data_IF_443977914142
#
_entry.id   IF_443977914142
#
_cell.length_a   1.000
_cell.length_b   1.000
_cell.length_c   1.000
_cell.angle_alpha   90.00
_cell.angle_beta   90.00
_cell.angle_gamma   90.00
#
_symmetry.space_group_name_H-M   'P 1'
#
loop_
_entity.id
_entity.type
_entity.pdbx_description
1 polymer ?
#
# COMPACT_ATOMS: atom_id res chain seq x y z
N UNK A 1 0.50 30.45 -13.73
CA UNK A 1 0.30 29.58 -13.77
C UNK A 1 0.97 28.90 -13.04
N UNK A 2 1.20 29.03 -11.39
CA UNK A 2 2.44 28.39 -10.94
C UNK A 2 2.27 26.43 -11.60
N UNK A 3 3.29 26.44 -12.08
CA UNK A 3 3.80 24.63 -12.35
C UNK A 3 4.07 24.00 -11.13
N UNK A 4 3.56 23.26 -10.45
CA UNK A 4 4.14 22.86 -9.14
C UNK A 4 5.57 21.89 -9.52
N UNK A 5 6.11 21.70 -9.19
CA UNK A 5 7.60 21.09 -9.58
C UNK A 5 7.61 19.36 -9.80
N UNK A 6 8.06 18.98 -10.66
CA UNK A 6 8.07 17.65 -10.82
C UNK A 6 8.45 17.02 -9.49
N UNK A 7 7.34 16.02 -9.38
CA UNK A 7 7.52 14.89 -7.82
C UNK A 7 7.53 13.73 -8.37
N UNK A 8 8.82 13.27 -7.60
CA UNK A 8 8.76 11.79 -8.65
C UNK A 8 9.21 10.63 -7.12
N UNK A 9 8.18 10.16 -6.83
CA UNK A 9 7.85 9.17 -5.74
C UNK A 9 8.27 7.65 -5.61
N UNK A 10 9.12 6.91 -5.11
CA UNK A 10 9.54 5.69 -4.83
C UNK A 10 8.28 4.67 -4.34
N UNK A 11 7.32 3.95 -4.78
CA UNK A 11 7.11 3.03 -4.02
C UNK A 11 8.43 2.02 -3.33
N UNK A 12 8.29 1.98 -2.14
CA UNK A 12 9.07 0.67 -1.10
C UNK A 12 7.87 -0.71 -0.62
N UNK A 13 8.23 -1.64 -0.59
CA UNK A 13 7.27 -2.46 0.41
C UNK A 13 7.69 -1.48 2.08
N UNK A 14 6.43 -1.52 2.62
CA UNK A 14 6.31 -1.05 3.75
C UNK A 14 6.39 -2.20 4.54
N UNK A 15 7.28 -2.18 6.12
CA UNK A 15 7.58 -3.64 6.77
C UNK A 15 6.28 -2.96 8.09
N UNK A 16 6.15 -1.81 8.09
CA UNK A 16 4.60 -1.61 9.23
C UNK A 16 3.40 -1.90 8.49
N UNK A 17 3.07 -1.95 7.20
CA UNK A 17 1.95 -2.58 6.58
C UNK A 17 2.10 -3.77 6.38
N UNK A 18 3.54 -4.63 6.11
CA UNK A 18 3.10 -6.31 6.27
C UNK A 18 2.98 -6.48 7.61
N UNK A 19 3.10 -5.92 8.71
CA UNK A 19 3.30 -6.54 9.95
C UNK A 19 2.16 -6.31 10.37
N UNK A 20 1.31 -5.01 9.70
CA UNK A 20 -0.12 -5.28 10.20
C UNK A 20 -0.98 -5.88 9.95
N UNK A 21 -0.78 -6.51 8.25
CA UNK A 21 -1.62 -7.43 7.66
C UNK A 21 -1.48 -8.60 7.96
N UNK A 22 -0.23 -8.95 8.63
CA UNK A 22 0.26 -10.42 9.51
C UNK A 22 -0.53 -10.59 10.72
N UNK A 23 -0.39 -9.12 11.27
CA UNK A 23 -1.35 -9.42 12.35
C UNK A 23 -2.60 -9.79 12.36
N UNK A 24 -3.15 -9.06 11.39
CA UNK A 24 -4.91 -9.12 11.45
C UNK A 24 -5.18 -10.86 10.71
N UNK A 25 -4.21 -11.28 9.88
CA UNK A 25 -4.42 -12.54 9.59
C UNK A 25 -3.65 -13.85 10.66
N UNK A 26 -2.79 -13.50 11.61
CA UNK A 26 -2.55 -13.91 13.04
C UNK A 26 -3.65 -14.33 13.95
N UNK A 27 -4.13 -12.95 13.97
CA UNK A 27 -5.15 -13.12 15.26
C UNK A 27 -6.91 -13.59 14.29
N UNK A 28 -6.88 -13.33 12.95
CA UNK A 28 -7.90 -13.75 12.91
C UNK A 28 -8.01 -15.63 12.45
N UNK A 29 -6.87 -16.31 11.88
CA UNK A 29 -6.63 -17.72 12.09
C UNK A 29 -6.26 -18.07 13.41
N UNK A 30 -5.51 -17.67 14.30
CA UNK A 30 -5.72 -17.94 15.75
C UNK A 30 -7.07 -18.24 16.49
N UNK A 31 -7.98 -17.36 15.88
CA UNK A 31 -9.10 -17.21 16.59
C UNK A 31 -10.16 -18.36 15.63
N UNK A 32 -9.76 -18.50 14.78
CA UNK A 32 -10.53 -20.04 14.32
C UNK A 32 -9.97 -21.13 14.61
N UNK A 33 -8.23 -21.52 15.03
CA UNK A 33 -7.80 -22.54 15.83
C UNK A 33 -8.47 -22.36 16.98
N UNK A 34 -8.49 -21.61 17.99
CA UNK A 34 -8.73 -21.70 19.07
C UNK A 34 -10.49 -22.15 19.04
N UNK A 35 -11.27 -21.10 18.32
CA UNK A 35 -12.61 -22.11 18.29
C UNK A 35 -12.73 -23.77 17.80
N UNK A 36 -11.77 -23.86 16.87
CA UNK A 36 -12.05 -25.20 16.66
C UNK A 36 -11.50 -26.39 17.67
N UNK A 37 -10.45 -25.89 18.37
CA UNK A 37 -9.82 -26.54 20.01
C UNK A 37 -11.08 -26.63 20.94
N UNK A 38 -12.29 -25.73 20.82
CA UNK A 38 -12.97 -25.62 22.10
C UNK A 38 -14.11 -26.96 21.54
N UNK A 39 -13.89 -27.38 20.49
CA UNK A 39 -14.59 -28.89 20.36
C UNK A 39 -14.01 -29.74 19.98
N UNK A 40 -12.71 -29.90 19.65
CA UNK A 40 -11.88 -30.86 19.27
C UNK A 40 -10.77 -30.68 19.75
N UNK A 41 -10.57 -31.02 21.04
CA UNK A 41 -8.82 -31.12 21.59
C UNK A 41 -7.71 -31.66 20.61
N UNK A 42 -8.58 -32.86 19.80
CA UNK A 42 -7.33 -33.43 18.99
C UNK A 42 -7.08 -32.68 17.79
N UNK A 43 -7.04 -31.61 17.84
CA UNK A 43 -7.50 -30.13 16.52
C UNK A 43 -5.94 -29.26 17.04
N UNK A 44 -5.17 -30.18 18.13
CA UNK A 44 -4.27 -28.74 17.83
C UNK A 44 -2.95 -28.78 16.99
N UNK A 45 -2.41 -29.23 15.79
CA UNK A 45 -1.96 -29.17 14.58
C UNK A 45 -2.42 -27.96 13.73
N UNK A 46 -3.57 -27.66 14.17
CA UNK A 46 -4.57 -26.36 13.23
C UNK A 46 -3.33 -25.07 13.37
N UNK A 47 -2.92 -25.12 14.90
CA UNK A 47 -1.98 -24.00 15.63
C UNK A 47 -0.85 -23.68 14.64
N UNK A 48 -0.29 -25.09 13.70
CA UNK A 48 0.76 -24.83 13.28
C UNK A 48 0.17 -23.82 11.90
N UNK A 49 -1.08 -24.07 11.51
CA UNK A 49 -1.53 -23.02 10.55
C UNK A 49 -1.31 -21.60 10.78
N UNK A 50 -1.31 -21.03 11.95
CA UNK A 50 -0.93 -19.52 12.01
C UNK A 50 -0.17 -19.21 12.18
N UNK A 51 1.32 -19.48 12.04
CA UNK A 51 2.53 -18.78 11.80
C UNK A 51 2.65 -18.75 10.21
N UNK A 52 2.12 -19.95 9.85
CA UNK A 52 1.78 -20.23 8.34
C UNK A 52 1.43 -18.99 7.53
N UNK A 53 -0.22 -18.34 8.13
CA UNK A 53 -1.12 -17.95 7.12
C UNK A 53 -0.54 -16.61 7.46
N UNK A 54 0.37 -15.93 8.84
CA UNK A 54 0.83 -14.82 8.86
C UNK A 54 2.16 -14.71 8.17
N UNK A 55 3.38 -15.31 7.96
CA UNK A 55 4.33 -16.00 7.04
C UNK A 55 3.92 -14.90 5.74
N UNK A 56 2.73 -16.23 4.87
CA UNK A 56 1.99 -15.59 3.46
C UNK A 56 1.67 -13.97 3.89
N UNK A 57 0.60 -13.86 4.91
CA UNK A 57 0.28 -12.31 4.72
C UNK A 57 1.35 -11.61 4.35
N UNK A 58 2.38 -11.92 5.26
CA UNK A 58 3.41 -10.81 5.31
C UNK A 58 3.92 -11.07 3.52
N UNK A 59 4.57 -11.54 3.08
CA UNK A 59 4.98 -11.54 1.46
C UNK A 59 3.42 -11.58 0.55
N UNK A 60 2.40 -11.59 1.07
CA UNK A 60 1.48 -11.23 0.01
C UNK A 60 1.30 -9.84 0.47
N UNK A 61 1.26 -9.18 1.07
CA UNK A 61 1.09 -7.49 1.66
C UNK A 61 2.41 -6.89 1.34
N UNK A 62 3.50 -7.30 0.34
CA UNK A 62 4.67 -7.13 -0.34
C UNK A 62 4.09 -6.19 -1.27
N UNK A 63 4.28 -5.01 -1.10
CA UNK A 63 4.20 -4.05 -2.54
C UNK A 63 5.28 -4.20 -3.27
N UNK A 64 5.16 -4.42 -4.81
CA UNK A 64 6.31 -4.41 -5.77
C UNK A 64 6.59 -2.96 -5.84
N UNK A 65 8.26 -2.53 -5.55
CA UNK A 65 8.73 -0.90 -5.69
C UNK A 65 7.99 -0.54 -7.85
N UNK A 66 7.48 0.43 -7.27
CA UNK A 66 7.14 1.51 -8.53
C UNK A 66 7.56 2.53 -8.05
N UNK A 67 7.47 2.98 -9.57
CA UNK A 67 7.93 4.82 -9.22
C UNK A 67 6.43 5.67 -9.76
N UNK A 68 6.34 6.66 -8.70
CA UNK A 68 5.25 7.27 -9.26
C UNK A 68 5.76 8.51 -9.51
N UNK A 69 5.29 9.59 -11.09
CA UNK A 69 5.92 10.57 -11.28
C UNK A 69 5.18 11.29 -11.37
N UNK A 70 4.83 12.85 -10.93
CA UNK A 70 4.29 14.24 -11.67
C UNK A 70 4.66 15.04 -12.82
N UNK A 71 3.97 15.12 -13.81
CA UNK A 71 4.74 15.27 -14.74
C UNK A 71 4.31 17.16 -15.22
N UNK A 72 3.71 17.58 -13.85
CA UNK A 72 2.96 18.76 -14.19
C UNK A 72 1.55 19.03 -14.34
N UNK A 73 1.37 17.76 -15.17
CA UNK A 73 -0.09 17.53 -15.48
C UNK A 73 -0.91 16.47 -15.28
N UNK A 74 -0.28 15.27 -14.77
CA UNK A 74 -0.83 14.10 -14.60
C UNK A 74 0.16 13.07 -13.98
N UNK A 75 -0.55 12.13 -13.62
CA UNK A 75 0.21 11.15 -13.08
C UNK A 75 0.79 9.95 -13.42
N UNK A 76 1.63 9.26 -13.50
CA UNK A 76 2.49 8.39 -13.99
C UNK A 76 2.87 7.25 -13.56
N UNK A 77 2.68 6.21 -13.51
CA UNK A 77 2.85 4.96 -12.49
C UNK A 77 4.22 3.85 -13.20
N UNK A 78 4.98 4.15 -13.63
CA UNK A 78 6.43 3.11 -13.45
C UNK A 78 6.30 1.90 -13.06
N UNK A 79 6.13 1.11 -14.07
CA UNK A 79 6.50 -0.54 -13.47
C UNK A 79 7.76 -0.49 -13.29
N UNK A 80 7.96 -1.67 -12.56
CA UNK A 80 9.79 -2.05 -12.18
C UNK A 80 9.61 -2.47 -13.28
N UNK A 81 11.26 -2.34 -14.25
CA UNK A 81 12.10 -2.34 -15.28
C UNK A 81 11.14 -1.60 -16.42
N UNK A 82 10.41 -0.59 -15.95
CA UNK A 82 9.57 0.20 -17.34
C UNK A 82 9.90 1.63 -17.11
N UNK A 83 10.31 2.43 -17.64
CA UNK A 83 10.35 3.89 -17.85
C UNK A 83 8.99 4.45 -18.47
N UNK A 84 8.41 3.96 -19.28
CA UNK A 84 7.04 4.21 -19.50
C UNK A 84 5.51 3.76 -19.21
N UNK A 85 5.54 3.85 -17.81
CA UNK A 85 4.27 3.62 -17.22
C UNK A 85 3.27 4.09 -17.55
N UNK A 86 1.88 3.84 -17.26
CA UNK A 86 0.21 4.16 -17.78
C UNK A 86 0.33 5.53 -17.09
N UNK A 87 -0.42 6.58 -17.72
CA UNK A 87 -1.17 7.35 -16.91
C UNK A 87 -1.99 6.93 -16.42
N UNK A 88 -2.02 7.51 -15.24
CA UNK A 88 -3.30 7.32 -13.97
C UNK A 88 -3.51 7.75 -13.34
N UNK A 89 -4.37 7.80 -12.77
CA UNK A 89 -5.29 9.19 -11.67
C UNK A 89 -5.40 8.63 -10.39
N UNK A 90 -5.03 9.20 -9.42
CA UNK A 90 -5.01 8.73 -7.74
C UNK A 90 -6.02 9.45 -7.32
N UNK A 91 -6.68 8.99 -6.03
CA UNK A 91 -7.93 9.23 -5.35
C UNK A 91 -7.22 7.87 -3.64
N UNK A 92 -7.09 9.53 -2.83
CA UNK A 92 -6.85 9.78 -1.31
C UNK A 92 -7.88 9.02 -0.98
N UNK A 93 -7.43 7.96 -0.11
CA UNK A 93 -8.86 7.12 0.16
C UNK A 93 -8.07 7.25 1.93
N UNK A 94 -6.99 7.05 2.43
CA UNK A 94 -6.85 7.44 3.50
C UNK A 94 -5.48 8.32 3.63
N UNK A 95 -5.82 9.22 4.57
CA UNK A 95 -4.74 9.84 5.01
C UNK A 95 -4.17 10.07 6.46
N UNK A 96 -3.28 9.85 7.08
CA UNK A 96 -3.04 9.55 8.42
C UNK A 96 -1.58 10.81 8.59
N UNK A 97 -1.14 11.84 7.82
CA UNK A 97 -0.41 12.61 7.88
C UNK A 97 1.21 12.32 7.71
N UNK A 98 1.67 11.02 8.54
CA UNK A 98 3.06 10.43 7.82
C UNK A 98 3.01 9.49 7.01
N UNK A 99 1.73 9.25 6.58
CA UNK A 99 1.15 7.80 5.70
C UNK A 99 -0.02 8.39 4.81
N UNK A 100 0.21 7.54 3.89
CA UNK A 100 -1.39 7.87 2.97
C UNK A 100 -1.44 6.29 1.95
N UNK A 101 -2.56 6.20 1.41
CA UNK A 101 -3.38 5.23 0.88
C UNK A 101 -3.68 5.86 -0.13
N UNK A 102 -3.38 5.49 -1.39
CA UNK A 102 -3.26 6.12 -2.47
C UNK A 102 -4.55 4.99 -3.10
N UNK A 103 -5.45 5.31 -4.19
CA UNK A 103 -5.86 4.08 -5.53
C UNK A 103 -5.86 4.98 -6.83
N UNK A 104 -4.89 4.24 -7.67
CA UNK A 104 -4.39 4.04 -8.71
C UNK A 104 -5.54 3.58 -9.75
N UNK A 105 -5.96 4.45 -10.89
CA UNK A 105 -6.77 4.16 -11.88
C UNK A 105 -6.35 4.62 -12.92
N UNK A 106 -6.75 3.24 -14.35
CA UNK A 106 -7.11 2.60 -14.72
C UNK A 106 -6.88 1.18 -13.78
N UNK A 107 -7.62 0.58 -12.72
CA UNK A 107 -7.53 -1.11 -12.05
C UNK A 107 -7.50 -0.98 -10.74
N UNK A 108 -7.57 -1.60 -9.80
CA UNK A 108 -7.44 -1.34 -8.39
C UNK A 108 -6.30 -1.33 -8.06
N UNK A 109 -5.19 -0.69 -8.11
CA UNK A 109 -4.14 -0.46 -7.33
C UNK A 109 -3.73 0.14 -6.67
N UNK A 110 -3.20 -0.33 -5.16
CA UNK A 110 -3.50 0.11 -4.04
C UNK A 110 -1.66 1.15 -3.49
N UNK A 111 -2.01 1.59 -3.34
CA UNK A 111 -0.73 2.32 -3.47
C UNK A 111 -0.16 3.01 -2.10
N UNK A 112 0.61 2.23 -0.55
CA UNK A 112 0.66 2.80 0.06
C UNK A 112 2.00 3.68 -0.07
N UNK A 113 2.41 5.06 0.78
CA UNK A 113 3.53 5.61 0.70
C UNK A 113 3.34 6.35 2.33
N UNK A 114 4.38 6.48 2.77
CA UNK A 114 5.20 6.64 3.96
C UNK A 114 6.01 7.92 3.66
N UNK A 115 6.02 8.86 4.43
CA UNK A 115 6.67 9.91 4.64
C UNK A 115 8.54 10.02 5.10
N UNK A 116 7.98 8.26 6.35
CA UNK A 116 9.54 8.27 6.56
C UNK A 116 10.34 7.65 5.06
N UNK A 117 9.86 7.37 4.03
CA UNK A 117 10.50 6.18 2.70
C UNK A 117 10.60 7.46 1.90
N UNK A 118 10.51 9.19 2.13
CA UNK A 118 10.17 9.94 1.09
C UNK A 118 10.43 11.62 1.88
N UNK A 119 10.99 11.77 3.38
CA UNK A 119 10.99 12.71 3.78
C UNK A 119 11.22 14.23 2.96
N UNK A 120 11.66 14.41 1.94
CA UNK A 120 12.32 15.43 1.26
C UNK A 120 11.01 15.94 -0.23
N UNK A 121 10.59 14.96 -0.37
CA UNK A 121 9.55 14.92 -1.74
C UNK A 121 7.71 14.90 -1.08
N UNK A 122 7.66 14.59 0.54
CA UNK A 122 6.36 14.38 1.15
C UNK A 122 5.71 15.50 1.10
N UNK A 123 5.75 16.97 1.54
CA UNK A 123 5.49 18.08 1.43
C UNK A 123 4.57 18.45 -0.04
N UNK A 124 5.57 18.16 -1.21
CA UNK A 124 5.16 18.17 -2.54
C UNK A 124 4.46 17.54 -2.98
N UNK A 125 4.46 16.08 -2.38
CA UNK A 125 3.31 15.32 -2.85
C UNK A 125 2.23 15.48 -2.78
N UNK A 126 1.39 16.25 -1.34
CA UNK A 126 0.59 16.02 -0.86
C UNK A 126 -0.05 17.20 -1.56
N UNK A 127 0.86 18.37 -1.39
CA UNK A 127 0.53 19.36 -2.09
C UNK A 127 -0.51 19.60 -3.20
N UNK A 128 0.37 18.34 -4.25
CA UNK A 128 0.52 18.07 -5.75
C UNK A 128 -1.27 17.19 -5.74
N UNK A 129 -1.20 15.96 -4.76
CA UNK A 129 -2.22 15.32 -4.49
C UNK A 129 -3.60 16.04 -4.54
N UNK A 130 -3.06 17.09 -3.75
CA UNK A 130 -4.63 17.86 -3.51
C UNK A 130 -4.75 19.00 -4.36
N UNK A 131 -4.13 19.43 -5.01
CA UNK A 131 -4.13 20.87 -6.41
C UNK A 131 -4.04 19.73 -7.52
N UNK A 132 -3.95 18.63 -7.72
CA UNK A 132 -3.92 17.78 -9.28
C UNK A 132 -5.58 17.21 -9.47
N UNK A 133 -6.20 17.94 -10.66
CA UNK A 133 -7.29 17.85 -11.00
C UNK A 133 -7.96 16.42 -11.05
N UNK A 134 -8.85 16.31 -10.11
CA UNK A 134 -9.68 15.10 -10.02
C UNK A 134 -10.56 14.90 -11.21
N UNK A 135 -10.18 13.54 -11.66
CA UNK A 135 -11.31 13.18 -12.68
C UNK A 135 -12.37 13.61 -11.92
N UNK A 136 -13.64 13.93 -12.81
CA UNK A 136 -14.98 13.39 -12.49
C UNK A 136 -15.28 11.62 -12.10
N UNK A 137 -15.87 11.51 -11.01
CA UNK A 137 -16.46 10.24 -10.47
C UNK A 137 -17.44 9.96 -11.07
#
# INVERSE_FOLDING_TARGET
MRRTPPVVVHLQPQPAVQAFVSCIAALASGGLAAWALSYRALAWPILLAVPLVAWWAWRMAAVLPRRLRWDGEAWWLDEPGRDDGPRVQLAVLIDLDAWLLLRASPGPRWLPLSRTQQPTQWTALRATLFSAPRAPQ
#
